data_IF_451384945592
#
_entry.id   IF_451384945592
#
_cell.length_a   1.000
_cell.length_b   1.000
_cell.length_c   1.000
_cell.angle_alpha   90.00
_cell.angle_beta   90.00
_cell.angle_gamma   90.00
#
_symmetry.space_group_name_H-M   'P 1'
#
loop_
_entity.id
_entity.type
_entity.pdbx_description
1 polymer ?
#
# COMPACT_ATOMS: atom_id res chain seq x y z
N UNK A 1 10.93 14.67 -24.76
CA UNK A 1 9.43 14.10 -25.49
C UNK A 1 10.48 13.08 -26.59
N UNK A 2 10.46 12.10 -26.77
CA UNK A 2 10.63 10.98 -27.46
C UNK A 2 9.48 11.10 -28.57
N UNK A 3 9.95 11.03 -30.43
CA UNK A 3 9.39 11.39 -31.37
C UNK A 3 8.33 10.42 -31.20
N UNK A 4 8.19 9.50 -30.64
CA UNK A 4 6.98 8.03 -30.51
C UNK A 4 6.30 8.47 -29.67
N UNK A 5 6.08 9.36 -28.72
CA UNK A 5 5.51 9.73 -27.45
C UNK A 5 4.21 11.29 -28.34
N UNK A 6 4.75 12.00 -29.30
CA UNK A 6 4.09 13.06 -30.09
C UNK A 6 3.59 12.08 -30.80
N UNK A 7 3.81 11.16 -31.69
CA UNK A 7 3.23 10.39 -33.21
C UNK A 7 1.96 9.35 -32.36
N UNK A 8 2.35 9.31 -31.12
CA UNK A 8 0.85 8.29 -29.96
C UNK A 8 -0.02 9.74 -29.92
N UNK A 9 0.21 10.78 -29.40
CA UNK A 9 -0.59 12.05 -28.58
C UNK A 9 -1.25 12.16 -30.05
N UNK A 10 -0.63 12.77 -31.59
CA UNK A 10 -1.39 13.17 -32.07
C UNK A 10 -2.28 11.81 -32.99
N UNK A 11 -2.01 10.84 -33.16
CA UNK A 11 -2.94 9.92 -33.09
C UNK A 11 -3.98 9.61 -32.32
N UNK A 12 -4.40 9.69 -31.05
CA UNK A 12 -5.31 9.77 -29.98
C UNK A 12 -5.95 11.26 -30.45
N UNK A 13 -5.29 12.47 -30.71
CA UNK A 13 -5.99 13.71 -30.70
C UNK A 13 -6.78 13.53 -32.42
N UNK A 14 -6.79 12.66 -33.23
CA UNK A 14 -7.13 12.84 -34.42
C UNK A 14 -8.21 11.42 -34.21
N UNK A 15 -7.99 10.77 -33.42
CA UNK A 15 -9.22 9.70 -33.24
C UNK A 15 -10.20 10.26 -32.53
N UNK A 16 -9.70 11.16 -31.42
CA UNK A 16 -11.12 12.08 -30.69
C UNK A 16 -11.55 12.83 -31.27
N UNK A 17 -10.80 14.01 -32.28
CA UNK A 17 -11.44 14.77 -33.30
C UNK A 17 -12.64 13.67 -34.43
N UNK A 18 -12.53 12.32 -35.06
CA UNK A 18 -13.13 11.85 -35.85
C UNK A 18 -14.24 12.00 -34.83
N UNK A 19 -14.40 11.25 -33.63
CA UNK A 19 -15.23 10.50 -33.33
C UNK A 19 -16.50 11.85 -32.83
N UNK A 20 -15.71 12.91 -32.90
CA UNK A 20 -16.82 14.33 -32.56
C UNK A 20 -17.29 14.38 -33.81
N UNK A 21 -16.68 14.54 -34.75
CA UNK A 21 -17.02 14.64 -36.15
C UNK A 21 -18.07 14.19 -36.35
N UNK A 22 -18.44 12.89 -36.13
CA UNK A 22 -19.59 11.45 -35.91
C UNK A 22 -20.74 11.74 -35.65
N UNK A 23 -20.39 12.27 -33.89
CA UNK A 23 -21.38 12.72 -33.26
C UNK A 23 -22.01 14.03 -33.89
N UNK A 24 -21.34 15.19 -34.61
CA UNK A 24 -21.72 16.40 -34.89
C UNK A 24 -22.67 16.39 -36.02
N UNK A 25 -22.35 15.37 -37.02
CA UNK A 25 -22.60 14.62 -38.27
C UNK A 25 -23.94 14.12 -37.94
N UNK A 26 -24.07 13.44 -36.80
CA UNK A 26 -25.10 12.59 -36.67
C UNK A 26 -26.60 13.38 -36.18
N UNK A 27 -26.09 14.89 -35.20
CA UNK A 27 -26.97 15.79 -34.34
C UNK A 27 -27.27 16.55 -35.94
N UNK A 28 -26.03 16.89 -36.44
CA UNK A 28 -26.95 18.09 -37.82
C UNK A 28 -27.87 17.06 -38.98
N UNK A 29 -28.00 15.86 -39.05
CA UNK A 29 -28.35 15.03 -40.02
C UNK A 29 -29.66 14.88 -39.42
N UNK A 30 -29.99 14.65 -38.10
CA UNK A 30 -31.32 14.40 -36.92
C UNK A 30 -32.08 16.17 -37.29
N UNK A 31 -31.24 16.71 -37.42
CA UNK A 31 -32.30 18.70 -37.38
C UNK A 31 -32.74 18.56 -38.77
N UNK A 32 -32.14 18.24 -39.71
CA UNK A 32 -32.12 18.37 -40.91
C UNK A 32 -33.34 17.24 -41.12
N UNK A 33 -33.31 16.07 -41.13
CA UNK A 33 -34.38 14.98 -41.12
C UNK A 33 -36.09 15.78 -40.62
N UNK A 34 -36.12 16.38 -39.33
CA UNK A 34 -36.90 17.18 -38.54
C UNK A 34 -37.18 18.28 -39.18
N UNK A 35 -36.59 19.17 -39.85
CA UNK A 35 -36.84 20.12 -40.72
C UNK A 35 -37.50 19.86 -42.01
N UNK A 36 -37.02 18.91 -42.67
CA UNK A 36 -38.03 18.28 -43.71
C UNK A 36 -39.36 17.06 -43.16
N UNK A 37 -39.62 17.27 -42.18
CA UNK A 37 -40.84 16.72 -41.47
C UNK A 37 -40.69 15.43 -41.17
N UNK A 38 -39.67 14.69 -41.28
CA UNK A 38 -39.70 13.62 -40.59
C UNK A 38 -39.72 13.60 -39.52
N UNK A 39 -40.53 12.40 -38.64
CA UNK A 39 -40.31 12.29 -37.14
C UNK A 39 -39.54 11.27 -36.64
N UNK A 40 -38.09 12.31 -36.60
CA UNK A 40 -37.09 11.82 -35.86
C UNK A 40 -37.18 11.13 -34.27
N UNK A 41 -38.36 11.07 -33.75
CA UNK A 41 -38.33 10.77 -33.01
C UNK A 41 -37.78 9.14 -32.48
N UNK A 42 -38.33 8.23 -33.38
CA UNK A 42 -37.79 6.72 -33.70
C UNK A 42 -36.04 6.40 -33.78
N UNK A 43 -35.85 7.11 -34.51
CA UNK A 43 -34.24 7.56 -34.71
C UNK A 43 -33.42 7.74 -33.42
N UNK A 44 -33.67 8.76 -32.78
CA UNK A 44 -33.54 9.30 -31.89
C UNK A 44 -33.74 8.22 -30.37
N UNK A 45 -35.23 7.38 -30.74
CA UNK A 45 -35.04 6.47 -29.33
C UNK A 45 -34.18 4.97 -29.77
N UNK A 46 -33.68 4.99 -30.97
CA UNK A 46 -32.56 4.25 -31.83
C UNK A 46 -31.66 4.16 -31.16
N UNK A 47 -31.05 5.61 -31.09
CA UNK A 47 -29.72 6.08 -31.02
C UNK A 47 -29.47 5.61 -29.46
N UNK A 48 -30.90 6.23 -28.51
CA UNK A 48 -30.36 6.12 -26.95
C UNK A 48 -30.41 4.95 -26.37
N UNK A 49 -31.08 3.44 -27.34
CA UNK A 49 -30.46 1.90 -27.07
C UNK A 49 -29.17 1.64 -27.38
N UNK A 50 -28.50 2.52 -28.62
CA UNK A 50 -26.66 2.03 -28.70
C UNK A 50 -26.25 2.93 -27.97
N UNK A 51 -26.68 4.05 -27.29
CA UNK A 51 -25.75 4.82 -26.79
C UNK A 51 -25.78 4.14 -24.87
N UNK A 52 -26.99 3.65 -24.54
CA UNK A 52 -26.97 2.55 -23.42
C UNK A 52 -25.83 1.46 -23.29
N UNK A 53 -25.74 0.86 -24.67
CA UNK A 53 -24.77 -0.46 -25.05
C UNK A 53 -23.94 -0.07 -24.91
N UNK A 54 -23.37 0.88 -25.47
CA UNK A 54 -21.84 1.65 -25.41
C UNK A 54 -21.68 2.22 -24.28
N UNK A 55 -22.63 2.42 -23.43
CA UNK A 55 -22.07 3.17 -21.74
C UNK A 55 -22.10 1.64 -20.84
N UNK A 56 -22.65 0.90 -21.68
CA UNK A 56 -22.21 -0.74 -20.61
C UNK A 56 -20.97 -1.04 -20.80
N UNK A 57 -20.64 -1.39 -22.13
CA UNK A 57 -19.53 -1.39 -23.04
C UNK A 57 -18.03 -0.72 -22.12
N UNK A 58 -18.41 0.62 -22.10
CA UNK A 58 -17.12 1.39 -21.69
C UNK A 58 -17.31 2.12 -20.23
N UNK A 59 -18.22 1.20 -19.37
CA UNK A 59 -18.11 1.75 -17.82
C UNK A 59 -16.94 1.35 -16.97
N UNK A 60 -16.47 0.08 -17.14
CA UNK A 60 -15.36 -0.32 -16.21
C UNK A 60 -14.05 0.79 -16.46
N UNK A 61 -13.97 1.56 -18.26
CA UNK A 61 -13.35 2.61 -18.28
C UNK A 61 -13.26 3.65 -17.56
N UNK A 62 -14.71 3.94 -17.28
CA UNK A 62 -15.40 5.25 -16.44
C UNK A 62 -14.91 5.24 -15.21
N UNK A 63 -15.46 3.72 -14.97
CA UNK A 63 -14.93 3.74 -13.12
C UNK A 63 -13.37 4.13 -12.99
N UNK A 64 -12.57 3.29 -13.84
CA UNK A 64 -11.19 3.66 -13.62
C UNK A 64 -10.91 4.91 -13.48
N UNK A 65 -11.65 5.75 -14.60
CA UNK A 65 -11.28 7.26 -14.50
C UNK A 65 -11.59 7.73 -13.10
N UNK A 66 -13.23 7.53 -13.06
CA UNK A 66 -13.58 8.13 -11.88
C UNK A 66 -12.41 8.22 -10.41
N UNK A 67 -12.28 6.68 -10.43
CA UNK A 67 -11.81 6.22 -9.25
C UNK A 67 -10.02 6.42 -9.38
N UNK A 68 -9.53 6.67 -10.47
CA UNK A 68 -7.90 7.67 -10.54
C UNK A 68 -8.23 8.95 -9.64
N UNK A 69 -9.15 9.64 -10.47
CA UNK A 69 -9.26 10.95 -9.83
C UNK A 69 -9.71 10.97 -8.47
N UNK A 70 -10.53 10.02 -7.62
CA UNK A 70 -10.54 9.97 -6.48
C UNK A 70 -9.71 9.63 -5.35
N UNK A 71 -8.83 8.86 -5.88
CA UNK A 71 -7.08 8.00 -5.33
C UNK A 71 -6.53 9.39 -5.07
N UNK A 72 -6.31 10.46 -6.15
CA UNK A 72 -5.82 11.96 -5.41
C UNK A 72 -6.84 12.47 -5.15
N UNK A 73 -8.14 12.97 -5.11
CA UNK A 73 -8.98 14.10 -4.44
C UNK A 73 -8.38 13.63 -2.82
N UNK A 74 -8.98 11.93 -2.59
CA UNK A 74 -9.29 11.95 -1.37
C UNK A 74 -7.50 11.78 -0.50
N UNK A 75 -6.61 11.58 -1.46
CA UNK A 75 -5.09 11.14 -0.70
C UNK A 75 -4.92 9.64 -0.37
N UNK A 76 -5.79 8.80 -0.82
CA UNK A 76 -5.50 7.48 -0.45
C UNK A 76 -3.77 7.21 -0.82
N UNK A 77 -3.23 7.52 -1.51
CA UNK A 77 -2.02 7.47 -2.00
C UNK A 77 -1.21 8.44 -2.92
N UNK A 78 0.01 8.66 -2.98
CA UNK A 78 0.78 9.32 -3.76
C UNK A 78 1.71 8.84 -4.48
N UNK A 79 2.59 8.90 -5.90
CA UNK A 79 3.94 8.32 -6.33
C UNK A 79 4.97 8.58 -5.29
N UNK A 80 5.65 7.36 -4.92
CA UNK A 80 6.39 7.28 -3.86
C UNK A 80 5.86 7.18 -2.44
N UNK A 81 4.83 6.79 -2.57
CA UNK A 81 4.16 5.91 -1.34
C UNK A 81 4.24 4.72 -1.31
N UNK A 82 4.26 3.87 -0.17
CA UNK A 82 4.39 2.73 0.43
C UNK A 82 3.09 2.09 0.39
N UNK A 83 2.53 1.04 -0.29
CA UNK A 83 1.49 0.70 0.10
C UNK A 83 0.84 -0.80 -0.12
N UNK A 84 0.37 -1.11 0.55
CA UNK A 84 -0.10 -2.63 0.79
C UNK A 84 -1.71 -2.61 0.07
N UNK A 85 -1.71 -3.31 -1.36
CA UNK A 85 -2.87 -3.95 -2.15
C UNK A 85 -2.95 -5.86 -2.01
N UNK A 86 -4.20 -6.08 -1.61
CA UNK A 86 -4.24 -7.66 -1.70
C UNK A 86 -2.89 -8.28 -0.74
N UNK A 87 -2.48 -7.83 0.05
CA UNK A 87 -0.76 -8.78 0.15
C UNK A 87 0.34 -8.31 -0.51
N UNK A 88 -0.09 -7.54 -1.68
CA UNK A 88 1.24 -7.23 -2.02
C UNK A 88 1.56 -5.48 -1.87
N UNK A 89 2.73 -5.64 -1.21
CA UNK A 89 3.50 -4.25 -0.74
C UNK A 89 4.69 -3.75 -1.44
N UNK A 90 4.59 -2.73 -1.65
CA UNK A 90 5.49 -1.54 -3.15
C UNK A 90 4.87 -0.63 -2.94
N UNK A 91 5.78 0.28 -4.07
CA UNK A 91 6.22 1.49 -3.91
C UNK A 91 5.47 1.89 -5.02
N UNK A 92 4.30 3.45 -4.84
CA UNK A 92 4.01 3.41 -5.97
C UNK A 92 4.83 4.17 -6.87
N UNK A 93 4.83 3.65 -7.81
CA UNK A 93 5.86 3.88 -8.94
C UNK A 93 5.27 5.27 -10.24
N UNK A 94 3.91 5.22 -10.42
CA UNK A 94 3.01 5.47 -11.38
C UNK A 94 1.47 5.41 -11.13
N UNK A 95 0.83 6.81 -11.01
CA UNK A 95 -0.43 6.67 -10.75
C UNK A 95 -1.01 7.50 -12.11
N UNK A 96 -1.88 6.59 -12.66
CA UNK A 96 -2.10 6.83 -13.91
C UNK A 96 -3.78 7.22 -14.29
N UNK A 97 -4.03 7.66 -15.19
CA UNK A 97 -6.07 7.87 -14.89
C UNK A 97 -6.74 6.50 -14.84
N UNK A 98 -6.29 5.39 -15.59
CA UNK A 98 -6.86 3.88 -15.61
C UNK A 98 -6.26 3.35 -14.55
N UNK A 99 -4.68 3.13 -14.30
CA UNK A 99 -3.94 1.86 -13.49
C UNK A 99 -2.98 3.03 -12.47
N UNK A 100 -2.89 1.83 -11.86
CA UNK A 100 -1.82 2.38 -10.31
C UNK A 100 -0.78 1.32 -10.83
N UNK A 101 0.37 2.00 -11.01
CA UNK A 101 1.95 0.76 -11.00
C UNK A 101 2.44 0.69 -9.83
N UNK A 102 2.39 -0.53 -8.82
CA UNK A 102 3.08 -0.49 -7.55
C UNK A 102 4.14 -1.86 -7.84
N UNK A 103 5.68 -0.97 -7.16
CA UNK A 103 7.06 -1.82 -7.61
C UNK A 103 7.68 -2.39 -6.28
N UNK A 104 7.43 -3.91 -5.85
CA UNK A 104 7.89 -4.88 -4.70
C UNK A 104 9.21 -4.28 -4.84
N UNK A 105 9.82 -4.37 -3.42
CA UNK A 105 11.15 -5.08 -3.39
C UNK A 105 12.39 -5.34 -3.67
N UNK A 106 11.73 -6.76 -4.76
CA UNK A 106 11.86 -8.14 -5.62
C UNK A 106 12.02 -7.44 -7.26
N UNK A 107 11.90 -6.08 -7.19
CA UNK A 107 11.05 -5.25 -8.75
C UNK A 107 10.22 -5.87 -9.29
N UNK A 108 9.55 -6.97 -8.39
CA UNK A 108 8.05 -7.01 -9.62
C UNK A 108 7.27 -5.93 -9.53
N UNK A 109 6.76 -5.67 -10.55
CA UNK A 109 5.48 -4.68 -10.23
C UNK A 109 3.88 -4.83 -10.65
N UNK A 110 3.12 -4.83 -10.20
CA UNK A 110 2.07 -4.83 -9.63
C UNK A 110 1.35 -4.05 -10.65
N UNK A 111 0.38 -3.92 -12.10
CA UNK A 111 -0.41 -2.91 -12.26
C UNK A 111 -2.17 -3.21 -11.96
N UNK A 112 -2.62 -2.04 -10.64
CA UNK A 112 -3.88 -2.13 -10.73
C UNK A 112 -4.82 -1.50 -11.14
N UNK A 113 -6.15 -1.49 -11.87
CA UNK A 113 -7.14 -1.09 -12.60
C UNK A 113 -7.10 -0.03 -11.24
N UNK A 114 -7.54 1.35 -11.17
CA UNK A 114 -8.02 1.78 -10.05
C UNK A 114 -9.30 1.73 -9.90
N UNK A 115 -10.31 1.29 -10.51
CA UNK A 115 -11.83 0.60 -10.31
C UNK A 115 -11.50 -0.07 -9.22
N UNK A 116 -10.49 -1.27 -9.10
CA UNK A 116 -10.41 -2.47 -8.00
C UNK A 116 -9.75 -1.93 -7.10
N UNK A 117 -9.31 -0.67 -6.67
CA UNK A 117 -8.68 0.39 -5.23
C UNK A 117 -9.79 1.00 -4.66
N UNK A 118 -10.82 -0.09 -4.31
CA UNK A 118 -11.79 0.40 -2.96
C UNK A 118 -11.12 0.86 -1.97
N UNK A 119 -10.10 -0.03 -1.40
CA UNK A 119 -9.72 -0.28 0.26
C UNK A 119 -8.06 -0.48 0.01
N UNK A 120 -7.32 0.64 0.69
CA UNK A 120 -5.93 0.10 0.57
C UNK A 120 -5.18 0.64 2.21
N UNK A 121 -3.92 0.04 2.57
CA UNK A 121 -3.13 -0.08 3.43
C UNK A 121 -2.12 1.22 2.96
N UNK A 122 -2.04 2.35 3.39
CA UNK A 122 -1.36 3.48 3.04
C UNK A 122 -0.14 3.21 4.40
N UNK A 123 1.08 2.49 4.28
CA UNK A 123 2.43 2.22 4.81
C UNK A 123 2.83 3.70 4.76
N UNK A 124 3.21 4.99 4.08
CA UNK A 124 3.79 5.70 4.23
C UNK A 124 3.37 7.04 4.28
N UNK A 125 1.67 7.49 4.70
CA UNK A 125 1.37 8.45 5.09
C UNK A 125 1.71 9.30 6.45
N UNK A 126 2.15 8.67 7.30
CA UNK A 126 2.11 8.94 8.53
C UNK A 126 3.60 8.24 8.97
N UNK A 127 4.12 8.88 10.19
CA UNK A 127 5.28 7.88 11.13
C UNK A 127 4.45 6.38 10.96
N UNK A 128 5.78 5.55 10.69
CA UNK A 128 5.44 4.57 11.16
C UNK A 128 5.71 3.90 12.55
N UNK A 129 4.50 2.86 12.81
CA UNK A 129 5.24 2.76 14.46
C UNK A 129 4.91 0.93 14.50
N UNK A 130 6.40 0.64 14.77
CA UNK A 130 6.69 -0.86 14.78
C UNK A 130 6.46 -1.40 16.33
N UNK A 131 6.23 -2.80 16.59
CA UNK A 131 6.22 -3.04 18.12
C UNK A 131 7.24 -4.13 17.96
N UNK A 132 8.45 -4.66 18.33
CA UNK A 132 9.17 -5.75 18.27
C UNK A 132 8.94 -6.54 19.30
N UNK A 133 8.59 -7.85 19.49
CA UNK A 133 8.54 -8.96 20.08
C UNK A 133 9.91 -9.23 20.92
N UNK A 134 10.39 -9.34 21.99
CA UNK A 134 11.82 -9.14 22.12
C UNK A 134 11.93 -10.80 23.48
N UNK A 135 12.11 -11.85 23.00
CA UNK A 135 12.31 -12.98 23.24
C UNK A 135 13.28 -12.84 24.71
N UNK A 136 13.12 -13.26 25.95
CA UNK A 136 14.10 -13.32 26.84
C UNK A 136 13.89 -14.47 27.91
N UNK A 137 14.80 -15.12 28.10
CA UNK A 137 14.73 -16.57 29.22
C UNK A 137 14.26 -16.26 30.46
N UNK A 138 13.60 -16.97 31.02
CA UNK A 138 12.84 -16.70 32.30
C UNK A 138 13.37 -17.11 33.64
N UNK A 139 14.59 -17.19 33.32
CA UNK A 139 15.58 -17.26 34.57
C UNK A 139 16.14 -16.06 34.51
N UNK A 140 16.05 -15.22 33.57
CA UNK A 140 16.19 -13.73 33.97
C UNK A 140 15.61 -12.62 34.46
N UNK A 141 16.28 -12.25 35.14
CA UNK A 141 15.50 -11.12 36.54
C UNK A 141 14.82 -10.06 35.61
N UNK A 142 13.46 -9.81 35.93
CA UNK A 142 12.38 -9.09 35.80
C UNK A 142 13.29 -7.59 35.43
N UNK A 143 13.85 -7.01 36.33
CA UNK A 143 13.91 -5.57 36.63
C UNK A 143 15.38 -5.22 36.07
N UNK A 144 16.45 -6.16 36.02
CA UNK A 144 17.57 -6.47 35.14
C UNK A 144 17.04 -6.14 33.33
N UNK A 145 15.82 -6.72 33.26
CA UNK A 145 15.97 -6.90 31.52
C UNK A 145 15.17 -5.59 31.07
N UNK A 146 14.25 -5.69 32.33
CA UNK A 146 13.46 -3.89 31.69
C UNK A 146 14.39 -2.47 31.90
N UNK A 147 15.43 -2.35 32.45
CA UNK A 147 16.22 -1.52 32.72
C UNK A 147 17.14 -1.64 31.58
N UNK A 148 17.77 -2.80 31.27
CA UNK A 148 18.14 -2.48 29.68
C UNK A 148 17.50 -2.64 28.70
N UNK A 149 16.05 -2.91 28.34
CA UNK A 149 15.61 -2.50 27.12
C UNK A 149 15.19 -1.13 26.92
N UNK A 150 15.37 -0.45 28.51
CA UNK A 150 15.02 1.32 28.63
C UNK A 150 16.33 1.67 28.05
N UNK A 151 17.57 1.22 28.37
CA UNK A 151 18.52 1.76 27.84
C UNK A 151 19.01 1.69 26.25
N UNK A 152 18.72 0.59 25.95
CA UNK A 152 18.74 0.44 24.14
C UNK A 152 17.57 0.97 23.91
N UNK A 153 16.59 1.47 24.10
CA UNK A 153 15.57 2.40 23.52
C UNK A 153 16.29 3.99 23.73
N UNK A 154 16.34 4.56 25.22
CA UNK A 154 17.24 5.51 24.89
C UNK A 154 18.29 5.87 24.10
N UNK A 155 19.52 4.87 23.62
CA UNK A 155 19.83 4.42 22.65
C UNK A 155 19.38 4.64 21.30
N UNK A 156 18.70 4.06 20.59
CA UNK A 156 17.78 3.99 19.67
C UNK A 156 17.01 5.53 19.30
N UNK A 157 16.31 6.24 20.29
CA UNK A 157 16.23 7.67 20.40
C UNK A 157 17.49 8.80 19.92
N UNK A 158 18.58 8.66 20.09
CA UNK A 158 19.31 9.29 19.40
C UNK A 158 19.43 8.79 17.91
N UNK A 159 18.89 8.23 16.92
CA UNK A 159 19.23 8.11 15.67
C UNK A 159 17.91 9.21 15.06
N UNK A 160 18.20 10.02 13.87
CA UNK A 160 17.63 10.84 13.24
C UNK A 160 16.18 10.12 12.91
N UNK A 161 16.03 9.15 12.56
CA UNK A 161 15.07 8.65 11.46
C UNK A 161 14.11 7.93 12.72
N UNK A 162 14.28 7.49 13.56
CA UNK A 162 13.86 7.13 15.06
C UNK A 162 13.48 8.34 15.66
N UNK A 163 11.97 8.76 15.85
CA UNK A 163 11.30 10.04 16.41
C UNK A 163 10.88 9.52 17.42
N UNK A 164 10.64 8.35 18.00
CA UNK A 164 10.51 7.63 19.80
C UNK A 164 10.69 6.32 20.07
N UNK A 165 11.17 6.19 20.84
CA UNK A 165 11.25 4.09 21.26
C UNK A 165 11.10 4.17 22.78
N UNK A 166 10.21 3.19 23.03
CA UNK A 166 9.33 3.11 24.40
C UNK A 166 9.98 1.58 24.68
N UNK A 167 10.02 1.25 25.74
CA UNK A 167 9.43 -0.44 26.30
C UNK A 167 8.17 -0.24 26.85
N UNK A 168 7.37 -0.97 26.65
CA UNK A 168 5.72 -0.99 26.43
C UNK A 168 5.71 -2.04 28.02
N UNK A 169 6.32 -2.84 27.95
CA UNK A 169 5.88 -4.19 29.16
C UNK A 169 6.21 -5.64 28.44
N UNK A 170 5.82 -6.29 29.54
CA UNK A 170 5.74 -8.02 28.80
C UNK A 170 4.37 -7.93 28.19
N UNK A 171 4.50 -9.01 26.64
CA UNK A 171 3.55 -8.95 25.49
C UNK A 171 2.95 -10.11 26.02
N UNK A 172 4.20 -11.25 26.15
CA UNK A 172 3.80 -12.38 26.30
C UNK A 172 4.06 -13.46 26.71
N UNK A 173 3.67 -14.13 27.47
CA UNK A 173 4.19 -15.66 28.25
C UNK A 173 4.29 -16.67 27.25
N UNK A 174 5.40 -17.16 26.86
CA UNK A 174 5.65 -18.25 25.77
C UNK A 174 5.97 -19.36 26.06
N UNK A 175 6.02 -20.58 25.41
CA UNK A 175 6.25 -21.90 26.02
C UNK A 175 8.06 -22.10 26.78
N UNK A 176 9.00 -20.93 26.10
CA UNK A 176 9.55 -20.99 26.56
C UNK A 176 11.01 -19.83 26.42
N UNK A 177 9.84 -18.77 26.48
CA UNK A 177 10.35 -17.24 26.27
C UNK A 177 9.09 -16.04 27.20
N UNK A 178 9.76 -15.25 28.02
CA UNK A 178 9.02 -13.98 28.45
C UNK A 178 9.63 -13.03 27.10
N UNK A 179 8.03 -12.67 26.14
CA UNK A 179 8.06 -11.71 25.40
C UNK A 179 8.03 -10.54 25.90
N UNK A 180 9.50 -9.59 25.77
CA UNK A 180 8.84 -8.13 26.09
C UNK A 180 9.03 -7.03 24.79
N UNK A 181 7.82 -6.34 25.00
CA UNK A 181 7.40 -5.38 23.70
C UNK A 181 8.21 -4.35 23.47
N UNK A 182 8.78 -3.83 22.97
CA UNK A 182 9.06 -2.62 22.19
C UNK A 182 8.61 -1.57 21.05
N UNK A 183 8.00 -0.48 21.54
CA UNK A 183 7.65 -0.12 20.54
C UNK A 183 8.48 1.14 19.24
N UNK A 184 8.38 1.47 18.73
CA UNK A 184 9.13 2.49 18.13
C UNK A 184 8.73 3.47 16.79
N UNK A 185 8.76 4.06 16.84
CA UNK A 185 8.63 5.35 16.06
C UNK A 185 9.58 5.63 15.33
N UNK A 186 9.10 5.74 14.15
CA UNK A 186 10.18 5.88 12.51
C UNK A 186 9.51 7.17 11.60
N UNK A 187 10.39 7.41 11.19
CA UNK A 187 10.13 8.19 9.64
C UNK A 187 9.50 7.33 8.23
N UNK A 188 8.99 7.94 7.73
CA UNK A 188 8.09 7.27 6.65
C UNK A 188 9.20 6.82 5.89
N UNK A 189 8.39 5.97 5.37
CA UNK A 189 9.34 4.67 4.29
C UNK A 189 10.94 4.34 5.42
N UNK A 190 11.20 4.33 6.43
CA UNK A 190 12.49 3.64 7.32
C UNK A 190 12.27 2.59 7.98
N UNK A 191 10.76 2.28 7.90
CA UNK A 191 10.26 1.14 8.59
C UNK A 191 10.93 -0.23 8.82
N UNK A 192 11.08 -0.66 8.18
CA UNK A 192 11.78 -1.91 7.50
C UNK A 192 13.31 -1.99 8.18
N UNK A 193 14.22 -1.03 8.16
CA UNK A 193 15.79 -0.42 8.39
C UNK A 193 15.75 -0.48 9.97
N UNK A 194 14.65 0.42 10.22
CA UNK A 194 14.67 0.45 12.02
C UNK A 194 14.30 -0.16 12.42
N UNK A 195 13.54 -1.52 12.12
CA UNK A 195 13.70 -2.92 13.10
C UNK A 195 14.46 -3.32 12.87
N UNK A 196 15.47 -3.86 11.80
CA UNK A 196 16.55 -4.01 11.87
C UNK A 196 17.90 -3.32 12.50
N UNK A 197 17.56 -2.52 13.06
CA UNK A 197 18.61 -1.75 13.40
C UNK A 197 18.36 -1.85 14.99
N UNK A 198 16.81 -1.87 15.53
CA UNK A 198 15.96 -2.12 16.51
C UNK A 198 16.14 -3.20 17.25
N UNK A 199 15.95 -4.11 16.59
CA UNK A 199 17.04 -5.73 17.06
C UNK A 199 18.25 -5.93 17.12
N UNK A 200 18.97 -5.35 16.37
CA UNK A 200 20.86 -5.21 16.36
C UNK A 200 21.04 -4.45 17.40
N UNK A 201 20.37 -3.62 17.77
CA UNK A 201 20.95 -2.33 18.99
C UNK A 201 20.31 -3.53 19.86
N UNK A 202 19.22 -3.80 20.27
CA UNK A 202 18.53 -4.48 21.77
C UNK A 202 19.59 -5.83 21.93
N UNK A 203 20.04 -6.76 20.55
CA UNK A 203 20.75 -7.76 21.01
C UNK A 203 22.21 -7.36 21.58
N UNK A 204 22.81 -6.38 20.70
CA UNK A 204 23.98 -5.58 21.49
C UNK A 204 23.65 -5.27 23.06
N UNK A 205 22.93 -4.69 23.39
CA UNK A 205 22.46 -4.46 25.12
C UNK A 205 22.72 -5.93 26.07
N UNK A 206 21.23 -6.71 25.34
CA UNK A 206 21.10 -8.28 26.05
C UNK A 206 22.82 -8.77 26.22
N UNK A 207 23.95 -8.91 24.81
CA UNK A 207 25.17 -9.23 24.58
C UNK A 207 26.00 -8.64 26.15
N UNK A 208 25.78 -7.43 26.11
CA UNK A 208 26.68 -6.82 27.28
C UNK A 208 26.37 -6.93 28.33
N UNK A 209 25.13 -7.12 28.56
CA UNK A 209 24.64 -7.39 29.95
C UNK A 209 23.99 -8.55 30.43
N UNK A 210 24.99 -9.60 29.49
CA UNK A 210 25.08 -11.53 29.75
C UNK A 210 23.18 -11.77 30.16
N UNK A 211 22.27 -10.91 29.29
CA UNK A 211 20.45 -11.62 29.52
C UNK A 211 20.41 -12.30 27.86
N UNK A 212 20.08 -13.95 28.32
CA UNK A 212 20.06 -14.63 27.54
C UNK A 212 18.83 -14.68 26.57
N UNK A 213 18.83 -15.34 25.26
CA UNK A 213 17.55 -15.59 24.65
C UNK A 213 17.61 -16.90 24.38
N UNK A 214 16.62 -17.65 24.55
CA UNK A 214 16.36 -18.70 25.28
C UNK A 214 16.10 -19.70 23.41
N UNK A 215 16.74 -21.11 23.91
CA UNK A 215 16.48 -22.23 23.19
C UNK A 215 15.38 -22.93 23.27
N UNK A 216 14.38 -23.12 22.45
CA UNK A 216 13.77 -24.74 22.49
C UNK A 216 14.29 -25.07 23.99
N UNK A 217 13.39 -25.84 24.70
CA UNK A 217 13.96 -26.76 25.96
C UNK A 217 13.10 -28.04 26.34
N UNK A 218 13.92 -29.14 26.42
CA UNK A 218 13.13 -29.90 26.63
C UNK A 218 13.46 -30.12 27.56
N UNK A 219 12.43 -31.14 28.58
CA UNK A 219 12.60 -31.68 29.45
C UNK A 219 12.55 -33.58 29.15
N UNK A 220 13.45 -34.13 29.76
CA UNK A 220 13.39 -35.63 29.97
C UNK A 220 12.98 -36.10 30.93
N UNK A 221 12.04 -36.74 30.94
CA UNK A 221 11.63 -37.74 32.06
C UNK A 221 12.32 -39.08 31.89
N UNK A 222 13.54 -39.70 32.74
CA UNK A 222 13.76 -40.55 32.71
C UNK A 222 12.72 -41.62 33.44
N UNK A 223 12.07 -42.29 32.97
CA UNK A 223 11.07 -43.15 33.70
C UNK A 223 11.71 -44.54 34.16
N UNK A 224 11.89 -44.40 35.71
CA UNK A 224 12.37 -45.62 36.38
C UNK A 224 11.55 -46.84 36.13
N UNK A 225 12.31 -47.61 34.95
CA UNK A 225 12.03 -49.37 35.08
C UNK A 225 11.39 -49.75 36.28
N UNK A 226 10.31 -50.01 36.54
CA UNK A 226 9.20 -50.65 37.31
C UNK A 226 9.85 -52.19 37.45
#
# INVERSE_FOLDING_TARGET
KTEHEKKKRNTIIKLFQNIMKYIVFIVILLIILELYGVNTKSLIAGLGVVGAVLGLALQDTIKDLINGITILLDNFYVVGDTICYEGFTGEVIELGLKTTKVKALNGQVKIISNRNVTEVINLSQKSSCITLDIPTAYEEKLEKVEDVLNQACLELKKRKEITNALYIGINKLDDYSVNYAVRIWCKKGTQWDMERLALRTIKQYYDNNNISIPYPQIEVHNGKKL
#
